data_IF_948444830717
#
_entry.id   IF_948444830717
#
_cell.length_a   1.000
_cell.length_b   1.000
_cell.length_c   1.000
_cell.angle_alpha   90.00
_cell.angle_beta   90.00
_cell.angle_gamma   90.00
#
_symmetry.space_group_name_H-M   'P 1'
#
loop_
_entity.id
_entity.type
_entity.pdbx_description
1 polymer ?
#
# COMPACT_ATOMS: atom_id res chain seq x y z
N UNK A 1 28.23 0.96 22.36
CA UNK A 1 27.29 -0.21 21.64
C UNK A 1 26.18 0.20 21.42
N UNK A 2 26.54 0.97 20.01
CA UNK A 2 24.53 1.83 19.74
C UNK A 2 23.80 0.82 19.48
N UNK A 3 22.39 1.17 19.70
CA UNK A 3 21.43 0.47 20.31
C UNK A 3 20.96 0.05 18.64
N UNK A 4 20.44 -1.43 18.74
CA UNK A 4 19.87 -1.46 17.29
C UNK A 4 18.84 -0.34 17.04
N UNK A 5 18.49 -0.41 16.01
CA UNK A 5 16.82 0.27 15.89
C UNK A 5 15.90 -0.85 15.48
N UNK A 6 14.82 -0.48 16.24
CA UNK A 6 13.52 -1.35 16.32
C UNK A 6 12.41 -0.93 15.65
N UNK A 7 11.74 -1.85 15.31
CA UNK A 7 10.36 -1.87 14.82
C UNK A 7 9.07 -1.08 15.57
N UNK A 8 8.38 0.04 15.67
CA UNK A 8 7.99 0.86 16.87
C UNK A 8 6.60 -0.53 16.31
N UNK A 9 5.93 -1.05 15.81
CA UNK A 9 5.11 -1.57 15.73
C UNK A 9 4.81 -3.20 16.90
N UNK A 10 6.25 -3.59 16.62
CA UNK A 10 6.69 -4.78 17.57
C UNK A 10 7.89 -5.08 18.53
N UNK A 11 8.55 -4.18 18.40
CA UNK A 11 9.83 -3.97 19.03
C UNK A 11 11.39 -5.03 18.40
N UNK A 12 10.71 -5.77 17.33
CA UNK A 12 12.17 -5.88 16.65
C UNK A 12 12.77 -5.52 15.97
N UNK A 13 14.30 -5.82 15.93
CA UNK A 13 15.43 -5.30 15.32
C UNK A 13 15.41 -4.98 14.15
N UNK A 14 15.81 -3.81 13.32
CA UNK A 14 15.80 -3.70 11.97
C UNK A 14 17.24 -3.17 11.57
N UNK A 15 17.70 -3.21 10.70
CA UNK A 15 19.61 -2.70 10.44
C UNK A 15 19.27 -1.29 9.73
N UNK A 16 18.17 -1.33 8.97
CA UNK A 16 17.82 0.15 8.24
C UNK A 16 16.40 -0.20 7.20
N UNK A 17 16.68 0.38 5.87
CA UNK A 17 15.77 0.54 4.83
C UNK A 17 15.96 -1.16 4.18
N UNK A 18 16.86 -1.58 4.59
CA UNK A 18 16.47 -2.99 3.82
C UNK A 18 15.57 -3.97 4.64
N UNK A 19 15.15 -3.92 6.17
CA UNK A 19 14.36 -4.40 6.84
C UNK A 19 12.75 -4.02 7.57
N UNK A 20 13.13 -2.02 6.53
CA UNK A 20 11.81 -2.05 7.61
C UNK A 20 11.51 -0.23 6.80
N UNK A 21 10.35 0.36 6.50
CA UNK A 21 10.10 1.46 5.87
C UNK A 21 10.81 2.72 6.93
N UNK A 22 11.01 3.70 7.05
CA UNK A 22 10.93 4.65 7.90
C UNK A 22 9.85 5.64 7.66
N UNK A 23 8.76 6.01 8.15
CA UNK A 23 7.64 6.13 8.02
C UNK A 23 7.09 7.65 9.74
N UNK A 24 7.27 8.89 9.16
CA UNK A 24 6.52 10.12 10.08
C UNK A 24 7.22 10.03 11.67
N UNK A 25 8.77 9.17 11.77
CA UNK A 25 9.44 9.67 12.57
C UNK A 25 9.80 7.78 13.70
N UNK A 26 9.10 7.09 12.79
CA UNK A 26 8.93 5.59 13.09
C UNK A 26 9.74 4.30 12.46
N UNK A 27 10.16 3.33 12.68
CA UNK A 27 10.51 1.94 11.54
C UNK A 27 9.26 1.76 11.55
N UNK A 28 9.19 0.82 10.52
CA UNK A 28 7.92 0.11 10.57
C UNK A 28 8.37 -0.72 10.11
N UNK A 29 8.60 -2.36 10.27
CA UNK A 29 9.15 -3.56 9.53
C UNK A 29 8.67 -4.68 8.56
N UNK A 30 9.14 -5.35 7.62
CA UNK A 30 8.44 -5.79 6.60
C UNK A 30 7.61 -6.51 7.27
N UNK A 31 8.08 -7.99 8.43
CA UNK A 31 7.60 -8.74 9.09
C UNK A 31 6.54 -7.73 9.29
N UNK A 32 6.08 -7.09 10.14
CA UNK A 32 5.11 -5.95 10.88
C UNK A 32 3.84 -6.17 9.32
N UNK A 33 4.36 -5.39 8.48
CA UNK A 33 3.38 -5.51 7.27
C UNK A 33 3.04 -6.73 6.14
N UNK A 34 3.87 -7.66 6.51
CA UNK A 34 3.16 -8.80 6.00
C UNK A 34 2.65 -9.60 7.25
N UNK A 35 2.54 -9.66 7.89
CA UNK A 35 1.51 -10.11 8.95
C UNK A 35 0.36 -9.13 8.89
N UNK A 36 0.16 -8.02 8.46
CA UNK A 36 -0.95 -7.16 8.57
C UNK A 36 -1.55 -7.64 7.04
N UNK A 37 -1.13 -8.16 5.89
CA UNK A 37 -1.40 -8.30 4.91
C UNK A 37 -1.82 -9.71 4.94
N UNK A 38 -1.20 -11.02 5.24
CA UNK A 38 -1.95 -12.03 5.52
C UNK A 38 -2.86 -12.01 6.29
N UNK A 39 -3.38 -11.27 7.08
CA UNK A 39 -4.66 -11.09 8.41
C UNK A 39 -5.36 -10.41 7.45
N UNK A 40 -5.28 -9.59 6.91
CA UNK A 40 -6.57 -8.90 6.23
C UNK A 40 -6.73 -9.53 4.52
N UNK A 41 -5.96 -10.70 3.97
CA UNK A 41 -6.13 -11.65 2.94
C UNK A 41 -6.95 -12.56 3.39
N UNK A 42 -6.80 -13.15 4.61
CA UNK A 42 -7.43 -14.65 5.22
C UNK A 42 -8.85 -13.72 5.59
N UNK A 43 -9.14 -12.91 6.13
CA UNK A 43 -10.66 -12.21 6.27
C UNK A 43 -10.72 -11.62 4.55
N UNK A 44 -10.38 -11.10 4.12
CA UNK A 44 -10.77 -10.42 2.98
C UNK A 44 -10.87 -11.69 1.30
N UNK A 45 -10.57 -12.61 1.52
CA UNK A 45 -10.72 -13.44 0.51
C UNK A 45 -12.07 -13.88 -0.41
N UNK A 46 -13.12 -13.62 0.97
CA UNK A 46 -14.43 -13.73 0.62
C UNK A 46 -15.49 -12.23 0.51
N UNK A 47 -14.48 -10.96 0.73
CA UNK A 47 -15.29 -9.74 0.35
C UNK A 47 -15.14 -9.34 -1.06
N UNK A 48 -13.43 -9.63 -1.52
CA UNK A 48 -12.85 -9.18 -2.60
C UNK A 48 -13.70 -9.97 -3.53
N UNK A 49 -14.25 -11.30 -3.83
CA UNK A 49 -15.42 -11.57 -4.62
C UNK A 49 -16.45 -11.08 -4.87
N UNK A 50 -16.94 -10.21 -3.69
CA UNK A 50 -18.36 -9.88 -3.71
C UNK A 50 -17.87 -8.66 -4.26
N UNK A 51 -17.21 -7.80 -3.94
CA UNK A 51 -16.56 -6.13 -4.43
C UNK A 51 -16.17 -5.95 -5.63
N UNK A 52 -15.75 -7.52 -6.55
CA UNK A 52 -15.49 -7.51 -7.89
C UNK A 52 -16.45 -7.65 -8.55
N UNK A 53 -17.72 -8.54 -8.21
CA UNK A 53 -18.45 -8.27 -8.99
C UNK A 53 -19.81 -7.19 -8.59
N UNK A 54 -19.57 -6.35 -7.70
CA UNK A 54 -20.05 -5.09 -7.20
C UNK A 54 -19.44 -3.90 -8.42
N UNK A 55 -18.94 -3.98 -8.96
CA UNK A 55 -17.33 -3.15 -9.47
C UNK A 55 -17.04 -3.38 -10.93
N UNK A 56 -18.22 -4.09 -11.99
CA UNK A 56 -17.55 -4.59 -13.19
C UNK A 56 -16.76 -3.40 -13.76
N UNK A 57 -16.97 -2.25 -13.48
CA UNK A 57 -16.63 -0.89 -14.71
C UNK A 57 -15.19 -0.77 -13.95
N UNK A 58 -14.31 -1.17 -12.82
CA UNK A 58 -13.54 -0.43 -12.21
C UNK A 58 -12.81 -2.32 -11.96
N UNK A 59 -12.31 -2.71 -13.39
CA UNK A 59 -11.37 -4.07 -13.47
C UNK A 59 -10.03 -3.36 -13.05
N UNK A 60 -9.84 -3.82 -11.58
CA UNK A 60 -8.24 -3.39 -11.41
C UNK A 60 -7.56 -4.42 -12.30
N UNK A 61 -7.94 -5.18 -12.67
CA UNK A 61 -7.48 -6.38 -13.70
C UNK A 61 -7.01 -5.59 -15.09
N UNK A 62 -7.67 -4.98 -15.51
CA UNK A 62 -7.09 -3.95 -16.97
C UNK A 62 -6.02 -2.80 -16.32
N UNK A 63 -6.10 -2.80 -15.07
CA UNK A 63 -5.09 -0.94 -14.48
C UNK A 63 -4.31 -1.76 -14.24
N UNK A 64 -3.82 -3.17 -13.53
CA UNK A 64 -2.92 -3.89 -13.26
C UNK A 64 -2.25 -4.33 -14.51
N UNK A 65 -2.85 -5.17 -15.62
CA UNK A 65 -2.82 -5.69 -17.07
C UNK A 65 -2.17 -4.47 -17.21
N UNK A 66 -2.20 -3.19 -17.83
CA UNK A 66 -1.81 -2.26 -18.37
C UNK A 66 -0.47 -1.68 -17.43
N UNK A 67 -0.40 -2.06 -16.17
CA UNK A 67 0.84 -1.29 -15.60
C UNK A 67 2.13 -2.79 -15.76
N UNK A 68 1.62 -4.02 -15.98
CA UNK A 68 2.57 -4.62 -16.26
C UNK A 68 2.97 -4.70 -17.70
N UNK A 69 1.85 -4.77 -18.75
CA UNK A 69 2.30 -3.96 -19.96
C UNK A 69 3.62 -3.45 -20.10
N UNK A 70 3.55 -1.86 -19.19
CA UNK A 70 4.14 -0.71 -19.37
C UNK A 70 5.65 -1.25 -19.20
N UNK A 71 5.39 -1.70 -18.01
CA UNK A 71 7.03 -2.26 -17.04
C UNK A 71 7.72 -3.19 -17.53
N UNK A 72 7.16 -4.38 -18.43
CA UNK A 72 7.60 -5.23 -19.62
C UNK A 72 8.29 -4.67 -20.68
N UNK A 73 7.39 -3.27 -21.13
CA UNK A 73 8.58 -2.89 -22.16
C UNK A 73 9.26 -1.88 -21.71
N UNK A 74 9.46 -1.13 -20.76
CA UNK A 74 10.23 -0.10 -20.22
C UNK A 74 11.58 -0.52 -19.06
N UNK A 75 11.10 -1.50 -18.49
CA UNK A 75 12.18 -2.23 -17.60
C UNK A 75 12.07 -1.54 -16.03
N UNK A 76 11.02 -0.79 -16.09
CA UNK A 76 10.61 0.23 -14.72
C UNK A 76 9.16 0.18 -14.09
N UNK A 77 9.48 0.40 -13.28
CA UNK A 77 8.02 0.02 -12.35
C UNK A 77 6.86 1.36 -12.95
N UNK A 78 5.69 0.94 -13.03
CA UNK A 78 4.69 1.65 -13.51
C UNK A 78 4.30 2.53 -12.45
N UNK A 79 3.35 4.00 -12.90
CA UNK A 79 3.34 4.76 -12.04
C UNK A 79 1.73 4.59 -11.54
N UNK A 80 1.14 3.67 -12.45
CA UNK A 80 -0.24 3.18 -12.48
C UNK A 80 -0.19 2.15 -10.93
N UNK A 81 0.93 2.08 -10.44
CA UNK A 81 0.74 1.45 -9.34
C UNK A 81 0.30 1.60 -7.90
N UNK A 82 1.07 3.33 -8.01
CA UNK A 82 0.04 4.41 -7.11
C UNK A 82 -1.15 4.47 -7.13
N UNK A 83 -1.34 5.07 -8.39
CA UNK A 83 -2.54 5.20 -8.33
C UNK A 83 -3.97 4.15 -8.31
N UNK A 84 -3.60 2.76 -8.83
CA UNK A 84 -4.08 1.69 -8.28
C UNK A 84 -4.55 1.46 -6.73
N UNK A 85 -3.65 1.99 -5.97
CA UNK A 85 -3.12 1.56 -4.38
C UNK A 85 -4.14 2.76 -3.85
N UNK A 86 -4.24 4.06 -4.22
CA UNK A 86 -4.82 4.85 -3.77
C UNK A 86 -6.30 5.18 -4.07
N UNK A 87 -6.45 4.45 -5.40
CA UNK A 87 -7.90 4.27 -5.73
C UNK A 87 -8.65 3.40 -4.95
N UNK A 88 -7.88 1.89 -4.34
CA UNK A 88 -8.13 1.03 -3.86
C UNK A 88 -8.62 1.52 -2.59
N UNK A 89 -7.68 2.11 -1.98
CA UNK A 89 -8.03 2.23 -0.08
C UNK A 89 -9.02 3.72 -0.39
N UNK A 90 -9.48 4.20 -1.14
CA UNK A 90 -10.50 5.09 -1.27
C UNK A 90 -11.89 4.59 -1.32
N UNK A 91 -12.08 3.27 -2.37
CA UNK A 91 -13.37 2.87 -2.41
C UNK A 91 -13.36 1.90 -1.35
N UNK A 92 -12.39 0.85 -0.83
CA UNK A 92 -12.35 -0.28 0.29
C UNK A 92 -12.71 0.46 1.55
N UNK A 93 -12.12 1.79 2.20
CA UNK A 93 -11.93 2.28 3.47
C UNK A 93 -12.45 3.30 3.06
N UNK A 94 -13.10 4.13 2.16
CA UNK A 94 -13.66 5.54 1.79
C UNK A 94 -12.96 6.26 2.38
N UNK A 95 -11.61 6.34 2.27
CA UNK A 95 -10.56 7.33 2.17
C UNK A 95 -10.78 8.07 1.14
N UNK A 96 -10.43 9.79 1.53
CA UNK A 96 -10.98 11.12 0.69
C UNK A 96 -9.51 11.11 0.11
N UNK A 97 -9.19 11.12 -1.20
CA UNK A 97 -7.91 11.36 -1.81
C UNK A 97 -7.95 12.96 -1.79
N UNK A 98 -6.73 13.47 -1.87
CA UNK A 98 -5.84 14.82 -1.79
C UNK A 98 -6.16 15.16 -3.31
N UNK A 99 -5.92 16.39 -3.51
CA UNK A 99 -5.73 16.81 -4.74
C UNK A 99 -4.32 16.78 -5.22
N UNK A 100 -3.96 15.81 -6.45
CA UNK A 100 -2.96 15.52 -6.74
C UNK A 100 -1.30 16.19 -6.52
N UNK A 101 -0.67 15.96 -6.14
CA UNK A 101 0.74 16.87 -5.60
C UNK A 101 0.42 17.71 -3.96
N UNK A 102 -0.67 17.18 -3.35
CA UNK A 102 -1.01 17.60 -1.86
C UNK A 102 0.27 16.86 -1.07
N UNK A 103 1.14 18.26 -0.58
CA UNK A 103 2.36 18.28 -0.02
C UNK A 103 1.88 17.40 1.58
N UNK A 104 2.79 16.14 2.04
CA UNK A 104 2.61 15.25 3.03
C UNK A 104 1.45 14.20 3.65
N UNK A 105 0.78 13.78 2.40
CA UNK A 105 -0.39 13.05 2.66
C UNK A 105 -1.20 12.65 0.99
N UNK A 106 -1.64 11.35 0.71
CA UNK A 106 -2.06 10.86 -0.08
C UNK A 106 -3.72 11.11 0.18
N UNK A 107 -4.71 11.73 1.19
CA UNK A 107 -5.93 11.55 1.65
C UNK A 107 -6.14 11.77 3.01
N UNK A 108 -7.28 11.65 3.71
CA UNK A 108 -7.40 11.46 4.72
C UNK A 108 -8.80 10.28 5.20
N UNK A 109 -8.65 9.88 6.28
CA UNK A 109 -10.11 9.27 6.85
C UNK A 109 -10.50 9.50 7.96
N UNK A 110 -11.97 10.62 7.49
CA UNK A 110 -12.19 11.19 8.78
C UNK A 110 -11.53 13.07 9.25
N UNK A 111 -10.80 12.52 10.57
CA UNK A 111 -9.84 13.71 10.64
C UNK A 111 -8.10 13.24 10.75
N UNK A 112 -8.26 11.89 10.30
CA UNK A 112 -6.72 11.00 10.11
C UNK A 112 -6.01 11.79 8.63
N UNK A 113 -4.76 11.70 9.09
CA UNK A 113 -4.39 11.87 7.61
C UNK A 113 -3.76 10.76 7.15
N UNK A 114 -3.97 10.34 5.82
CA UNK A 114 -3.06 8.99 5.49
C UNK A 114 -2.70 9.25 4.35
N UNK A 115 -1.12 8.42 4.42
CA UNK A 115 -0.42 7.79 3.25
C UNK A 115 -0.56 6.64 3.17
N UNK A 116 -0.33 6.24 1.51
CA UNK A 116 -0.61 5.57 0.77
C UNK A 116 0.93 4.86 0.17
N UNK A 117 1.11 3.90 -0.03
CA UNK A 117 2.14 3.08 -0.30
C UNK A 117 1.79 1.65 -0.94
N UNK A 118 2.35 1.91 -2.59
CA UNK A 118 1.57 0.25 -3.14
C UNK A 118 2.64 -0.08 -3.46
N UNK A 119 3.16 -1.64 -3.08
CA UNK A 119 4.30 -2.41 -3.31
C UNK A 119 3.77 -3.24 -3.98
N UNK A 120 4.06 -3.58 -5.01
CA UNK A 120 3.70 -4.67 -6.10
C UNK A 120 4.94 -5.58 -6.15
N UNK A 121 4.43 -6.86 -6.74
CA UNK A 121 5.10 -8.10 -6.71
C UNK A 121 6.18 -7.79 -7.55
N UNK A 122 7.39 -8.36 -7.35
CA UNK A 122 8.82 -7.88 -8.31
C UNK A 122 9.24 -9.51 -9.00
#
# INVERSE_FOLDING_TARGET
MQEPLRCAMTGIPVSGSADAIWDDGEWISWAYINEQIELQESEAGRENLEYAAAHPDCSYTELTGRAAIEESRTGKTSRLWGTIGERFVAEKFGVVLSRANAEGHDGHLGKDLVEIKTITPG
#
